data_IF_674476746873
#
_entry.id   IF_674476746873
#
_cell.length_a   1.000
_cell.length_b   1.000
_cell.length_c   1.000
_cell.angle_alpha   90.00
_cell.angle_beta   90.00
_cell.angle_gamma   90.00
#
_symmetry.space_group_name_H-M   'P 1'
#
loop_
_entity.id
_entity.type
_entity.pdbx_description
1 polymer ?
#
# COMPACT_ATOMS: atom_id res chain seq x y z
N UNK A 1 -13.76 11.15 -9.82
CA UNK A 1 -14.43 9.91 -10.75
C UNK A 1 -14.63 10.04 -12.18
N UNK A 2 -15.76 10.85 -12.83
CA UNK A 2 -16.02 11.47 -13.86
C UNK A 2 -16.94 10.44 -14.43
N UNK A 3 -17.22 9.45 -14.19
CA UNK A 3 -17.75 8.33 -14.62
C UNK A 3 -19.23 8.75 -15.37
N UNK A 4 -20.36 8.95 -14.74
CA UNK A 4 -21.58 9.89 -14.54
C UNK A 4 -21.80 11.47 -16.17
N UNK A 5 -20.87 12.17 -16.05
CA UNK A 5 -20.32 12.92 -16.63
C UNK A 5 -19.90 12.18 -18.23
N UNK A 6 -18.83 11.99 -18.13
CA UNK A 6 -18.69 11.15 -19.86
C UNK A 6 -19.71 10.07 -20.05
N UNK A 7 -20.63 9.66 -19.10
CA UNK A 7 -21.42 8.39 -19.72
C UNK A 7 -22.61 9.82 -20.44
N UNK A 8 -23.26 10.55 -19.79
CA UNK A 8 -23.38 11.52 -20.27
C UNK A 8 -23.14 12.26 -21.81
N UNK A 9 -22.17 12.80 -21.75
CA UNK A 9 -21.15 12.87 -22.52
C UNK A 9 -21.42 11.61 -24.16
N UNK A 10 -20.99 10.98 -23.83
CA UNK A 10 -20.99 9.55 -25.09
C UNK A 10 -22.75 9.70 -25.42
N UNK A 11 -23.92 9.65 -24.48
CA UNK A 11 -25.13 9.88 -25.12
C UNK A 11 -25.00 11.13 -25.72
N UNK A 12 -25.00 12.12 -25.01
CA UNK A 12 -25.15 13.70 -25.87
C UNK A 12 -24.77 13.31 -27.41
N UNK A 13 -23.23 12.95 -27.61
CA UNK A 13 -22.60 12.49 -28.86
C UNK A 13 -23.53 11.34 -29.85
N UNK A 14 -23.87 10.80 -29.19
CA UNK A 14 -24.51 9.33 -29.72
C UNK A 14 -25.31 9.37 -30.63
N UNK A 15 -26.32 10.46 -31.34
CA UNK A 15 -26.59 10.73 -32.52
C UNK A 15 -26.01 11.00 -33.56
N UNK A 16 -25.00 12.48 -33.00
CA UNK A 16 -24.16 12.82 -34.35
C UNK A 16 -23.35 12.15 -34.81
N UNK A 17 -22.63 10.97 -34.10
CA UNK A 17 -21.63 9.91 -34.85
C UNK A 17 -22.95 8.81 -35.56
N UNK A 18 -23.84 8.37 -35.33
CA UNK A 18 -24.83 7.50 -35.99
C UNK A 18 -24.77 8.26 -37.34
N UNK A 19 -25.27 9.65 -37.54
CA UNK A 19 -25.39 10.52 -38.70
C UNK A 19 -24.26 10.43 -39.40
N UNK A 20 -22.95 10.79 -38.63
CA UNK A 20 -22.33 10.89 -39.51
C UNK A 20 -21.63 9.27 -39.85
N UNK A 21 -21.86 8.22 -39.22
CA UNK A 21 -21.23 6.59 -40.32
C UNK A 21 -22.08 5.99 -40.80
N UNK A 22 -23.45 6.55 -40.53
CA UNK A 22 -24.77 5.51 -41.00
C UNK A 22 -24.46 4.49 -40.36
N UNK A 23 -24.35 4.46 -39.28
CA UNK A 23 -24.16 2.91 -37.98
C UNK A 23 -25.23 2.96 -37.12
N UNK A 24 -25.56 2.28 -36.47
CA UNK A 24 -25.81 1.77 -34.79
C UNK A 24 -24.77 2.28 -33.73
N UNK A 25 -25.42 3.40 -32.43
CA UNK A 25 -24.17 3.58 -31.74
C UNK A 25 -24.78 2.04 -30.38
N UNK A 26 -24.09 1.09 -30.23
CA UNK A 26 -24.64 0.44 -28.95
C UNK A 26 -24.08 0.79 -27.41
N UNK A 27 -22.93 0.86 -27.37
CA UNK A 27 -22.75 1.28 -25.96
C UNK A 27 -22.08 2.39 -25.71
N UNK A 28 -22.01 3.00 -24.70
CA UNK A 28 -22.25 4.81 -24.62
C UNK A 28 -21.77 4.75 -22.96
N UNK A 29 -20.33 4.13 -22.70
CA UNK A 29 -19.75 4.01 -21.08
C UNK A 29 -18.73 4.30 -21.13
N UNK A 30 -18.17 4.22 -19.97
CA UNK A 30 -16.79 4.93 -20.14
C UNK A 30 -16.26 3.30 -19.86
N UNK A 31 -14.66 3.61 -19.97
CA UNK A 31 -13.62 2.76 -19.64
C UNK A 31 -12.45 2.78 -19.18
N UNK A 32 -12.74 1.90 -17.72
CA UNK A 32 -12.17 1.70 -16.49
C UNK A 32 -10.88 1.56 -16.90
N UNK A 33 -10.17 0.94 -17.76
CA UNK A 33 -8.45 1.31 -18.27
C UNK A 33 -8.58 2.80 -19.04
N UNK A 34 -8.15 4.02 -17.48
CA UNK A 34 -8.15 4.66 -17.30
C UNK A 34 -6.14 5.18 -17.53
N UNK A 35 -6.02 5.03 -18.79
CA UNK A 35 -4.36 4.63 -19.40
C UNK A 35 -4.07 6.00 -19.75
N UNK A 36 -4.75 7.02 -20.07
CA UNK A 36 -4.97 8.65 -20.09
C UNK A 36 -4.72 9.07 -18.42
N UNK A 37 -4.85 8.59 -17.49
CA UNK A 37 -5.18 9.35 -16.12
C UNK A 37 -3.88 8.01 -15.46
N UNK A 38 -2.82 8.45 -15.45
CA UNK A 38 -1.83 8.17 -14.83
C UNK A 38 -1.43 8.57 -13.71
N UNK A 39 -1.37 7.62 -12.43
CA UNK A 39 -0.73 8.64 -11.34
C UNK A 39 0.69 7.55 -10.67
N UNK A 40 1.70 8.66 -10.75
CA UNK A 40 3.35 8.02 -10.26
C UNK A 40 3.93 8.29 -8.79
N UNK A 41 4.51 7.83 -8.49
CA UNK A 41 5.60 8.13 -7.50
C UNK A 41 6.45 7.18 -7.71
N UNK A 42 7.92 7.67 -6.87
CA UNK A 42 8.82 7.49 -6.94
C UNK A 42 9.59 7.02 -5.95
N UNK A 43 10.58 6.63 -5.22
CA UNK A 43 11.43 6.93 -3.76
C UNK A 43 12.89 6.87 -4.25
N UNK A 44 13.49 7.21 -3.53
CA UNK A 44 15.33 6.81 -3.33
C UNK A 44 15.64 6.60 -1.63
N UNK A 45 15.68 5.55 -1.19
CA UNK A 45 16.54 5.50 -0.19
C UNK A 45 17.50 4.98 0.42
N UNK A 46 18.58 5.67 0.64
CA UNK A 46 20.24 5.07 0.60
C UNK A 46 20.29 3.83 1.76
N UNK A 47 21.27 3.41 1.61
CA UNK A 47 21.62 2.09 2.15
C UNK A 47 21.31 1.67 4.18
N UNK A 48 22.13 2.72 4.42
CA UNK A 48 22.20 3.38 6.04
C UNK A 48 20.59 3.53 6.95
N UNK A 49 19.52 3.72 5.53
CA UNK A 49 18.27 4.33 6.08
C UNK A 49 17.94 2.60 6.14
N UNK A 50 17.60 1.44 5.48
CA UNK A 50 17.33 0.56 5.38
C UNK A 50 17.90 -0.57 6.64
N UNK A 51 18.80 -0.74 6.88
CA UNK A 51 19.29 -1.44 8.15
C UNK A 51 18.14 -2.31 8.35
N UNK A 52 17.58 -3.04 8.99
CA UNK A 52 17.12 -3.96 9.85
C UNK A 52 17.01 -5.44 10.22
N UNK A 53 16.13 -5.46 11.33
CA UNK A 53 16.32 -7.67 11.79
C UNK A 53 17.64 -8.19 11.37
N UNK A 54 18.46 -7.71 11.76
CA UNK A 54 20.09 -8.03 11.56
C UNK A 54 20.89 -7.79 10.32
N UNK A 55 20.00 -7.34 9.49
CA UNK A 55 20.74 -7.54 8.08
C UNK A 55 20.97 -5.97 8.08
N UNK A 56 22.11 -5.78 6.70
CA UNK A 56 22.55 -4.65 6.35
C UNK A 56 21.72 -4.02 5.51
N UNK A 57 21.52 -2.95 5.38
CA UNK A 57 20.93 -1.91 4.51
C UNK A 57 21.13 -2.34 2.50
N UNK A 58 22.46 -2.61 2.82
CA UNK A 58 22.81 -3.49 1.26
C UNK A 58 22.07 -4.81 0.98
N UNK A 59 22.01 -5.89 2.01
CA UNK A 59 21.80 -7.04 2.13
C UNK A 59 20.28 -6.82 2.01
N UNK A 60 18.99 -5.62 2.53
CA UNK A 60 18.09 -5.22 2.58
C UNK A 60 17.16 -5.22 0.75
N UNK A 61 18.62 -3.92 0.70
CA UNK A 61 17.82 -3.04 -0.96
C UNK A 61 18.48 -4.50 -1.53
N UNK A 62 19.32 -5.18 -1.74
CA UNK A 62 19.51 -6.33 -2.95
C UNK A 62 18.42 -7.55 -2.96
N UNK A 63 17.91 -8.14 -1.21
CA UNK A 63 16.40 -8.90 -1.59
C UNK A 63 15.34 -8.15 -1.85
N UNK A 64 15.04 -7.07 -2.01
CA UNK A 64 14.33 -6.19 -2.61
C UNK A 64 14.22 -5.84 -4.11
N UNK A 65 15.70 -5.87 -4.78
CA UNK A 65 15.28 -5.67 -5.90
C UNK A 65 15.50 -7.09 -7.31
N UNK A 66 16.23 -7.90 -6.02
CA UNK A 66 16.10 -9.39 -6.75
C UNK A 66 14.39 -9.94 -6.06
N UNK A 67 13.81 -9.72 -6.05
CA UNK A 67 12.51 -10.04 -5.49
C UNK A 67 11.50 -9.08 -6.23
N UNK A 68 11.48 -8.34 -6.55
CA UNK A 68 11.25 -7.22 -7.83
C UNK A 68 11.22 -7.51 -9.08
N UNK A 69 12.31 -8.13 -9.77
CA UNK A 69 13.09 -8.66 -10.92
C UNK A 69 11.96 -10.28 -10.93
N UNK A 70 12.13 -11.11 -9.80
CA UNK A 70 10.82 -11.96 -9.79
C UNK A 70 9.78 -12.05 -10.43
N UNK A 71 8.94 -10.95 -9.59
CA UNK A 71 7.83 -10.60 -10.08
C UNK A 71 8.26 -9.80 -11.62
N UNK A 72 8.78 -9.67 -11.99
CA UNK A 72 8.77 -8.92 -13.36
C UNK A 72 8.75 -10.37 -14.44
N UNK A 73 9.50 -11.48 -14.19
CA UNK A 73 9.73 -12.58 -14.91
C UNK A 73 8.52 -13.65 -14.87
N UNK A 74 7.88 -13.46 -13.77
CA UNK A 74 6.66 -14.52 -13.35
C UNK A 74 4.93 -13.65 -13.06
N UNK A 75 4.53 -14.14 -13.83
CA UNK A 75 2.92 -13.90 -13.50
C UNK A 75 2.37 -14.09 -12.54
N UNK A 76 2.98 -15.29 -12.04
CA UNK A 76 2.46 -15.89 -10.32
C UNK A 76 2.63 -14.87 -9.45
N UNK A 77 4.05 -14.10 -9.91
CA UNK A 77 5.04 -13.80 -8.36
C UNK A 77 4.02 -12.24 -9.02
N UNK A 78 3.83 -11.56 -10.63
CA UNK A 78 3.47 -10.33 -10.21
C UNK A 78 1.97 -10.13 -10.18
N UNK A 79 1.02 -11.47 -10.46
CA UNK A 79 -0.37 -11.22 -9.18
C UNK A 79 -0.16 -11.09 -7.79
N UNK A 80 0.57 -11.52 -7.03
CA UNK A 80 0.83 -11.73 -5.33
C UNK A 80 1.75 -10.35 -5.23
N UNK A 81 2.45 -9.79 -5.90
CA UNK A 81 3.05 -8.33 -5.78
C UNK A 81 2.39 -7.14 -6.17
N UNK A 82 1.49 -7.14 -7.37
CA UNK A 82 0.20 -6.20 -6.94
C UNK A 82 -0.73 -6.34 -6.35
N UNK A 83 -1.30 -7.62 -5.50
CA UNK A 83 -2.19 -7.80 -4.38
C UNK A 83 -1.47 -6.53 -3.55
N UNK A 84 0.15 -6.90 -2.80
CA UNK A 84 0.27 -6.74 -1.94
C UNK A 84 0.03 -4.85 -2.67
N UNK A 85 0.43 -4.15 -3.56
CA UNK A 85 0.45 -2.75 -3.82
C UNK A 85 -1.22 -2.20 -3.63
N UNK A 86 -1.84 -3.44 -4.03
CA UNK A 86 -3.32 -3.21 -3.78
C UNK A 86 -4.05 -2.51 -2.73
N UNK A 87 -3.36 -3.13 -1.22
CA UNK A 87 -3.85 -3.64 -0.51
C UNK A 87 -3.64 -1.84 0.48
N UNK A 88 -2.51 -1.06 -0.11
CA UNK A 88 -2.20 -0.16 0.69
C UNK A 88 -3.11 0.75 -0.61
N UNK A 89 -3.05 0.82 -2.00
CA UNK A 89 -4.37 1.54 -2.98
C UNK A 89 -6.12 1.92 -2.22
N UNK A 90 -6.52 0.47 -2.11
CA UNK A 90 -7.37 0.20 -1.64
C UNK A 90 -7.91 0.84 -0.40
N UNK A 91 -7.28 0.33 0.94
CA UNK A 91 -7.53 1.21 1.88
C UNK A 91 -7.52 2.68 1.46
N UNK A 92 -7.14 3.53 1.09
CA UNK A 92 -6.82 4.78 1.06
C UNK A 92 -8.63 5.06 -0.22
N UNK A 93 -8.77 4.52 -1.16
CA UNK A 93 -9.79 4.54 -1.74
C UNK A 93 -10.82 4.08 -0.79
N UNK A 94 -11.33 3.52 0.15
CA UNK A 94 -12.23 3.24 1.10
C UNK A 94 -12.41 4.27 1.70
N UNK A 95 -10.86 4.41 2.48
CA UNK A 95 -11.09 6.02 3.71
C UNK A 95 -11.63 7.33 2.74
N UNK A 96 -11.32 7.68 1.61
CA UNK A 96 -11.69 8.77 1.34
C UNK A 96 -12.94 8.57 -0.12
N UNK A 97 -13.63 7.10 0.33
CA UNK A 97 -15.27 7.18 -0.51
C UNK A 97 -15.00 6.79 -1.89
N UNK A 98 -13.73 6.47 -2.51
CA UNK A 98 -13.50 5.96 -3.81
C UNK A 98 -13.87 4.59 -4.50
N UNK A 99 -14.01 4.46 -5.48
CA UNK A 99 -14.60 3.16 -6.08
C UNK A 99 -13.17 2.39 -6.34
N UNK A 100 -12.84 1.97 -4.92
CA UNK A 100 -11.70 0.75 -5.39
C UNK A 100 -12.11 -0.73 -6.51
N UNK A 101 -13.04 -0.75 -6.69
CA UNK A 101 -13.42 -1.71 -8.23
C UNK A 101 -12.63 -0.89 -8.88
N UNK A 102 -12.95 0.34 -9.32
CA UNK A 102 -12.97 0.69 -10.77
C UNK A 102 -11.07 0.92 -10.99
N UNK A 103 -10.36 1.41 -9.98
CA UNK A 103 -8.94 1.04 -9.56
C UNK A 103 -8.50 0.25 -9.84
N UNK A 104 -8.72 -1.13 -9.31
CA UNK A 104 -8.21 -2.49 -9.05
C UNK A 104 -8.72 -3.05 -10.45
N UNK A 105 -9.54 -2.84 -11.43
CA UNK A 105 -9.58 -3.01 -12.46
C UNK A 105 -9.09 -2.38 -13.53
N UNK A 106 -8.63 -0.85 -13.52
CA UNK A 106 -7.45 -0.30 -14.50
C UNK A 106 -6.32 -0.52 -14.18
N UNK A 107 -5.66 -0.39 -12.91
CA UNK A 107 -4.49 -1.22 -12.34
C UNK A 107 -4.16 -2.76 -12.61
N UNK A 108 -5.15 -3.51 -12.54
CA UNK A 108 -4.42 -5.07 -13.51
C UNK A 108 -4.64 -4.81 -14.56
N UNK A 109 -5.74 -4.30 -15.58
CA UNK A 109 -5.89 -4.29 -16.84
C UNK A 109 -4.53 -3.49 -17.55
N UNK A 110 -4.13 -2.43 -16.79
CA UNK A 110 -2.80 -1.90 -16.91
C UNK A 110 -1.27 -2.60 -16.86
N UNK A 111 -1.38 -3.70 -16.11
CA UNK A 111 -0.31 -4.60 -15.75
C UNK A 111 -0.18 -5.87 -17.28
N UNK A 112 -1.34 -5.95 -18.06
CA UNK A 112 -1.01 -6.62 -18.86
C UNK A 112 -1.46 -6.00 -20.42
N UNK A 113 -0.79 -4.75 -20.48
CA UNK A 113 -0.91 -3.69 -21.23
C UNK A 113 0.40 -4.54 -22.43
N UNK A 114 0.95 -5.34 -22.32
CA UNK A 114 2.14 -5.72 -23.48
C UNK A 114 1.89 -6.53 -23.47
N UNK A 115 0.74 -7.71 -23.16
CA UNK A 115 0.73 -8.74 -23.91
C UNK A 115 1.26 -9.81 -22.52
N UNK A 116 1.65 -9.62 -21.72
CA UNK A 116 1.85 -10.57 -20.52
C UNK A 116 1.57 -9.33 -19.56
N UNK A 117 1.01 -10.15 -17.71
CA UNK A 117 0.88 -9.19 -17.08
C UNK A 117 2.30 -9.50 -16.06
N UNK A 118 2.50 -8.00 -15.51
CA UNK A 118 3.38 -7.35 -15.00
C UNK A 118 3.52 -6.53 -13.53
N UNK A 119 4.04 -6.42 -13.16
CA UNK A 119 4.39 -5.82 -11.92
C UNK A 119 3.78 -4.09 -11.99
N UNK A 120 3.10 -3.68 -10.97
CA UNK A 120 2.84 -2.33 -11.27
C UNK A 120 4.14 -1.03 -10.83
N UNK A 121 5.26 -1.81 -9.78
CA UNK A 121 5.97 -1.53 -9.34
C UNK A 121 7.61 -1.70 -9.60
N UNK A 122 8.53 -1.14 -9.36
CA UNK A 122 10.05 -2.01 -10.04
C UNK A 122 10.96 -1.48 -9.05
N UNK A 123 11.96 -2.09 -8.68
CA UNK A 123 12.76 -1.58 -7.69
C UNK A 123 13.79 -1.70 -8.28
N UNK A 124 15.33 -0.73 -7.83
CA UNK A 124 16.19 -1.22 -8.20
C UNK A 124 17.54 -0.57 -7.41
N UNK A 125 18.45 -1.04 -7.82
CA UNK A 125 20.19 -0.23 -7.12
C UNK A 125 20.87 0.85 -7.79
N UNK A 126 21.23 1.77 -7.26
CA UNK A 126 22.07 2.58 -7.92
C UNK A 126 22.61 3.41 -6.96
N UNK A 127 23.80 4.07 -7.33
CA UNK A 127 24.77 4.86 -5.96
C UNK A 127 24.18 4.80 -4.52
N UNK A 128 24.30 3.30 -4.38
CA UNK A 128 24.63 2.86 -2.95
C UNK A 128 22.88 3.38 -2.31
N UNK A 129 22.33 3.16 -3.15
CA UNK A 129 20.73 3.32 -2.87
C UNK A 129 19.68 2.64 -3.42
N UNK A 130 18.24 2.56 -3.13
CA UNK A 130 17.71 1.27 -3.38
C UNK A 130 16.68 2.60 -3.91
N UNK A 131 16.32 2.37 -5.34
CA UNK A 131 15.37 2.90 -6.11
C UNK A 131 13.80 2.37 -6.17
N UNK A 132 12.74 3.05 -6.45
CA UNK A 132 11.30 2.35 -6.53
C UNK A 132 10.65 3.39 -7.15
N UNK A 133 9.59 2.79 -7.94
CA UNK A 133 8.80 3.57 -8.84
C UNK A 133 7.70 2.99 -8.67
N UNK A 134 6.40 3.47 -9.22
CA UNK A 134 5.04 2.52 -9.71
C UNK A 134 4.52 3.84 -10.03
N UNK A 135 3.51 2.89 -11.58
CA UNK A 135 2.73 3.80 -12.20
C UNK A 135 1.30 2.93 -12.43
N UNK A 136 0.18 3.69 -12.24
CA UNK A 136 -0.74 3.03 -12.67
C UNK A 136 -2.30 4.25 -12.76
N UNK A 137 -3.35 4.03 -13.41
CA UNK A 137 -4.36 4.12 -13.10
C UNK A 137 -5.27 4.07 -12.37
N UNK A 138 -5.15 5.91 -11.91
CA UNK A 138 -6.28 6.14 -10.69
C UNK A 138 -7.60 7.11 -10.48
N UNK A 139 -8.25 7.06 -11.00
CA UNK A 139 -9.80 7.41 -11.59
C UNK A 139 -10.04 7.95 -10.30
N UNK A 140 -9.79 8.67 -9.77
CA UNK A 140 -10.16 8.88 -8.01
C UNK A 140 -11.50 10.45 -8.29
N UNK A 141 -12.14 10.47 -7.35
CA UNK A 141 -12.71 11.79 -6.98
C UNK A 141 -12.42 12.51 -5.49
N UNK A 142 -12.43 13.98 -5.33
CA UNK A 142 -12.90 14.56 -3.85
C UNK A 142 -14.02 15.00 -3.44
N UNK A 143 -15.26 14.64 -5.11
CA UNK A 143 -16.24 15.38 -4.63
C UNK A 143 -17.20 14.08 -5.41
N UNK A 144 -18.37 14.79 -5.00
CA UNK A 144 -19.46 13.44 -5.44
C UNK A 144 -20.09 12.66 -4.61
N UNK A 145 -21.33 11.93 -4.76
CA UNK A 145 -22.25 11.19 -4.26
C UNK A 145 -21.53 10.95 -2.69
N UNK A 146 -20.77 9.77 -3.00
CA UNK A 146 -19.90 9.27 -1.96
C UNK A 146 -19.85 10.05 -1.09
N UNK A 147 -18.68 10.94 -0.93
CA UNK A 147 -18.42 12.32 -0.22
C UNK A 147 -19.69 12.92 0.42
N UNK A 148 -20.80 12.81 -0.14
CA UNK A 148 -21.74 13.60 0.58
C UNK A 148 -22.29 13.00 1.57
N UNK A 149 -22.58 11.47 1.54
CA UNK A 149 -23.12 10.19 1.79
C UNK A 149 -22.63 10.05 3.03
N UNK A 150 -21.63 10.14 3.04
CA UNK A 150 -20.44 9.62 4.58
C UNK A 150 -20.03 10.54 5.24
N UNK A 151 -20.07 11.17 6.00
CA UNK A 151 -20.12 12.17 6.68
C UNK A 151 -18.44 11.93 7.40
N UNK A 152 -17.81 10.85 7.42
CA UNK A 152 -16.58 10.75 7.94
C UNK A 152 -15.34 10.85 7.09
N UNK A 153 -15.65 10.97 5.57
CA UNK A 153 -14.83 11.16 4.04
C UNK A 153 -14.42 12.56 4.11
N UNK A 154 -15.05 13.42 4.68
CA UNK A 154 -14.50 14.97 4.64
C UNK A 154 -14.31 15.24 5.48
N UNK A 155 -13.96 14.43 7.07
CA UNK A 155 -13.26 14.48 7.95
C UNK A 155 -11.86 13.80 7.51
N UNK A 156 -12.01 12.53 7.27
CA UNK A 156 -10.26 12.14 6.75
C UNK A 156 -9.72 12.67 5.09
N UNK A 157 -10.61 13.39 4.15
CA UNK A 157 -9.88 13.93 3.37
C UNK A 157 -8.95 15.43 4.35
N UNK A 158 -10.05 16.16 4.92
CA UNK A 158 -9.16 16.80 5.70
C UNK A 158 -7.78 16.86 6.46
N UNK A 159 -7.74 15.53 6.94
CA UNK A 159 -6.78 15.30 7.88
C UNK A 159 -5.71 14.92 6.98
N UNK A 160 -6.23 14.56 5.45
CA UNK A 160 -4.72 14.83 4.05
C UNK A 160 -4.25 16.15 3.55
N UNK A 161 -5.30 17.14 4.28
CA UNK A 161 -4.86 18.36 4.05
C UNK A 161 -5.48 18.99 2.57
N UNK A 162 -6.80 17.81 2.53
CA UNK A 162 -7.94 18.85 1.75
C UNK A 162 -7.32 18.47 0.08
N UNK A 163 -6.79 17.38 -0.11
CA UNK A 163 -6.16 17.05 -1.59
C UNK A 163 -6.70 17.22 -2.58
N UNK A 164 -6.85 17.94 -3.38
CA UNK A 164 -7.62 17.81 -5.17
C UNK A 164 -7.40 16.02 -5.65
N UNK A 165 -7.90 15.97 -6.56
CA UNK A 165 -8.04 15.02 -7.11
C UNK A 165 -6.59 14.08 -7.87
N UNK A 166 -5.94 15.11 -8.63
CA UNK A 166 -4.70 14.38 -8.62
C UNK A 166 -3.67 14.20 -7.87
N UNK A 167 -3.43 15.07 -6.70
CA UNK A 167 -2.98 15.11 -5.79
C UNK A 167 -3.31 13.97 -4.52
N UNK A 168 -4.67 13.40 -4.84
CA UNK A 168 -5.21 12.34 -3.91
C UNK A 168 -4.38 11.02 -4.53
N UNK A 169 -4.83 10.71 -5.97
CA UNK A 169 -3.81 9.72 -6.96
C UNK A 169 -2.60 9.76 -6.53
N UNK A 170 -2.12 10.72 -6.24
CA UNK A 170 -0.38 10.98 -6.21
C UNK A 170 0.14 9.76 -5.14
N UNK A 171 -1.20 10.47 -4.01
CA UNK A 171 -0.66 10.24 -2.47
C UNK A 171 -1.23 8.54 -2.42
N UNK A 172 -2.36 8.05 -3.10
CA UNK A 172 -2.31 6.65 -3.60
C UNK A 172 -1.32 5.95 -4.14
N UNK A 173 -0.80 6.06 -4.83
CA UNK A 173 0.28 5.75 -5.56
C UNK A 173 1.61 5.86 -4.79
N UNK A 174 2.06 6.66 -3.76
CA UNK A 174 3.04 6.53 -2.70
C UNK A 174 2.88 5.50 -1.50
N UNK A 175 1.27 5.36 -1.24
CA UNK A 175 0.95 4.65 -0.51
C UNK A 175 1.30 3.29 -0.93
N UNK A 176 0.61 3.49 -2.31
CA UNK A 176 0.98 1.82 -2.98
C UNK A 176 2.44 1.24 -2.91
N UNK A 177 3.18 2.43 -3.54
CA UNK A 177 4.96 1.86 -3.48
C UNK A 177 5.28 1.53 -1.79
N UNK A 178 4.78 2.31 -1.20
CA UNK A 178 5.59 2.25 0.45
C UNK A 178 4.81 1.16 1.23
N UNK A 179 3.22 0.39 0.85
CA UNK A 179 3.21 -1.06 0.97
C UNK A 179 3.83 -2.18 0.33
N UNK A 180 3.95 -2.30 -0.80
CA UNK A 180 4.73 -2.88 -1.59
C UNK A 180 5.99 -3.05 -1.15
N UNK A 181 7.10 -2.29 -0.80
CA UNK A 181 8.74 -1.99 -0.09
C UNK A 181 8.14 -2.48 1.16
N UNK A 182 7.21 -2.35 1.96
CA UNK A 182 7.24 -3.21 3.33
C UNK A 182 6.80 -4.95 3.10
N UNK A 183 6.18 -5.14 2.03
CA UNK A 183 6.13 -6.93 1.89
C UNK A 183 7.13 -7.45 1.11
N UNK A 184 8.09 -6.57 0.15
CA UNK A 184 8.96 -7.08 -0.38
C UNK A 184 10.19 -7.01 0.67
N UNK A 185 10.65 -5.96 1.94
CA UNK A 185 11.46 -6.20 2.72
C UNK A 185 10.93 -7.26 3.37
N UNK A 186 9.98 -7.69 3.84
CA UNK A 186 9.77 -8.80 4.82
C UNK A 186 9.79 -10.12 3.92
N UNK A 187 9.91 -10.46 2.74
CA UNK A 187 10.05 -11.71 2.14
C UNK A 187 11.84 -11.68 1.48
N UNK A 188 12.14 -10.12 1.22
CA UNK A 188 13.41 -10.68 0.77
C UNK A 188 14.48 -10.49 2.19
N UNK A 189 14.45 -10.82 3.31
CA UNK A 189 14.98 -10.67 4.51
C UNK A 189 14.60 -12.07 5.79
N UNK A 190 13.94 -11.21 6.41
CA UNK A 190 13.54 -12.55 7.70
C UNK A 190 12.37 -13.68 7.23
N UNK A 191 11.67 -13.02 5.62
CA UNK A 191 10.52 -14.34 5.84
C UNK A 191 9.08 -13.79 6.39
N UNK A 192 8.23 -14.15 5.73
CA UNK A 192 7.01 -13.22 6.55
C UNK A 192 6.64 -14.27 7.41
N UNK A 193 6.86 -15.38 7.85
CA UNK A 193 6.63 -15.71 9.11
C UNK A 193 7.39 -14.81 10.05
N UNK A 194 8.76 -15.11 10.58
CA UNK A 194 8.84 -14.62 11.03
C UNK A 194 8.81 -12.72 11.62
N UNK A 195 8.15 -12.49 10.18
CA UNK A 195 7.79 -10.41 10.52
C UNK A 195 6.43 -10.61 11.03
N UNK A 196 5.35 -11.55 10.64
CA UNK A 196 4.28 -11.83 11.57
C UNK A 196 4.42 -12.43 12.67
N UNK A 197 5.56 -13.21 13.13
CA UNK A 197 5.27 -13.42 14.62
C UNK A 197 6.49 -12.52 15.28
N UNK A 198 7.26 -11.35 14.94
CA UNK A 198 7.11 -9.79 15.49
C UNK A 198 6.45 -8.95 15.80
N UNK A 199 5.17 -8.65 14.67
CA UNK A 199 4.21 -8.04 14.92
C UNK A 199 3.34 -8.48 16.10
N UNK A 200 2.76 -10.01 16.12
CA UNK A 200 1.91 -10.82 16.95
C UNK A 200 2.40 -10.84 18.30
N UNK A 201 4.02 -10.76 18.61
CA UNK A 201 4.79 -10.39 19.53
C UNK A 201 4.17 -8.86 20.14
N UNK A 202 4.63 -7.99 19.37
CA UNK A 202 4.29 -6.66 19.33
C UNK A 202 2.53 -6.51 20.37
N UNK A 203 1.72 -7.21 19.53
CA UNK A 203 0.55 -7.37 19.76
C UNK A 203 0.19 -7.85 20.94
N UNK A 204 0.93 -9.01 21.19
CA UNK A 204 0.65 -9.35 22.66
C UNK A 204 0.99 -8.94 23.91
N UNK A 205 2.42 -7.74 23.70
CA UNK A 205 2.89 -7.28 24.63
C UNK A 205 1.61 -6.23 25.06
N UNK A 206 1.50 -5.64 24.13
CA UNK A 206 0.66 -4.20 23.85
C UNK A 206 -0.92 -4.83 24.75
N UNK A 207 -1.32 -5.64 24.66
CA UNK A 207 -2.34 -6.60 25.27
C UNK A 207 -1.84 -6.72 26.86
N UNK A 208 -0.74 -7.04 27.24
CA UNK A 208 -0.18 -7.16 28.52
C UNK A 208 0.04 -5.91 29.23
N UNK A 209 -0.01 -4.94 28.59
CA UNK A 209 0.09 -3.72 29.12
C UNK A 209 1.05 -2.99 28.77
N UNK A 210 2.45 -3.16 28.30
CA UNK A 210 3.53 -3.24 27.76
C UNK A 210 3.38 -1.50 26.60
N UNK A 211 4.16 -0.76 27.57
CA UNK A 211 3.72 1.17 26.94
C UNK A 211 5.38 1.72 26.29
N UNK A 212 5.04 2.02 25.48
CA UNK A 212 6.87 3.10 25.13
C UNK A 212 7.37 1.71 24.51
N UNK A 213 9.16 2.29 25.19
CA UNK A 213 9.91 1.44 24.81
C UNK A 213 9.56 -0.30 25.46
N UNK A 214 8.89 -0.35 26.36
CA UNK A 214 9.00 -1.61 26.71
C UNK A 214 8.27 -2.78 26.19
N UNK A 215 7.79 -2.61 25.07
CA UNK A 215 6.55 -3.12 24.00
C UNK A 215 7.75 -3.89 22.81
N UNK A 216 8.76 -3.14 22.60
CA UNK A 216 9.73 -4.06 22.30
C UNK A 216 11.14 -4.86 23.04
N UNK A 217 11.20 -4.92 24.16
CA UNK A 217 11.74 -5.16 25.25
C UNK A 217 10.47 -6.31 25.22
N UNK A 218 9.64 -6.57 25.55
CA UNK A 218 8.56 -7.66 25.85
C UNK A 218 8.38 -8.79 24.55
N UNK A 219 8.38 -7.81 23.23
CA UNK A 219 8.40 -8.49 22.22
C UNK A 219 9.07 -9.30 21.69
N UNK A 220 10.47 -9.40 21.71
CA UNK A 220 11.31 -9.64 21.66
C UNK A 220 11.91 -10.81 22.65
N UNK A 221 11.76 -10.38 24.27
CA UNK A 221 11.71 -11.85 24.80
C UNK A 221 10.67 -12.78 24.53
N UNK A 222 9.68 -12.71 24.54
CA UNK A 222 8.50 -13.45 23.50
C UNK A 222 9.15 -14.51 23.03
N UNK A 223 9.76 -13.85 21.63
CA UNK A 223 10.13 -14.23 20.26
C UNK A 223 11.44 -15.75 21.05
N UNK A 224 12.02 -14.80 21.52
CA UNK A 224 13.49 -15.65 22.08
C UNK A 224 13.01 -16.67 22.83
N UNK A 225 11.93 -16.68 23.95
CA UNK A 225 11.22 -18.04 24.85
C UNK A 225 10.58 -18.73 23.49
N UNK A 226 9.74 -18.23 22.71
CA UNK A 226 8.90 -19.39 21.36
C UNK A 226 7.66 -19.05 22.35
N UNK A 227 7.39 -18.87 23.12
CA UNK A 227 5.78 -18.34 23.72
C UNK A 227 5.47 -17.40 23.68
N UNK A 228 4.82 -16.92 22.30
CA UNK A 228 3.66 -15.74 22.42
C UNK A 228 2.64 -15.95 23.13
N UNK A 229 2.56 -15.52 24.14
CA UNK A 229 0.99 -15.77 25.03
C UNK A 229 0.87 -14.65 25.86
N UNK A 230 -0.33 -14.07 26.30
CA UNK A 230 -0.77 -12.98 27.18
C UNK A 230 0.14 -13.35 28.55
N UNK A 231 -0.34 -14.47 29.29
CA UNK A 231 0.43 -14.80 30.40
C UNK A 231 1.66 -14.34 30.38
N UNK A 232 2.40 -15.09 29.32
CA UNK A 232 4.30 -14.69 29.66
C UNK A 232 4.54 -13.15 29.28
N UNK A 233 3.59 -12.62 28.45
CA UNK A 233 3.75 -11.26 27.88
C UNK A 233 3.92 -10.47 29.52
N UNK A 234 2.85 -10.79 30.57
CA UNK A 234 2.58 -10.35 31.42
C UNK A 234 3.86 -10.40 32.50
N UNK A 235 3.95 -12.14 32.79
CA UNK A 235 5.17 -12.21 33.65
C UNK A 235 6.24 -11.52 33.40
N UNK A 236 6.76 -11.26 31.88
CA UNK A 236 8.24 -10.91 31.37
C UNK A 236 7.91 -9.43 31.90
N UNK A 237 6.72 -8.37 31.75
CA UNK A 237 6.72 -7.28 32.02
C UNK A 237 6.65 -6.70 33.38
N UNK A 238 6.23 -7.64 33.94
CA UNK A 238 6.32 -7.72 35.79
C UNK A 238 7.71 -8.09 36.16
N UNK A 239 8.18 -8.95 35.49
CA UNK A 239 10.15 -8.84 35.80
C UNK A 239 10.58 -7.77 35.49
N UNK A 240 10.25 -7.17 34.65
CA UNK A 240 10.96 -5.67 33.76
C UNK A 240 10.63 -4.76 35.24
N UNK A 241 9.65 -4.51 35.00
CA UNK A 241 8.84 -3.69 36.25
C UNK A 241 9.88 -3.54 37.21
N UNK A 242 9.53 -5.02 37.94
CA UNK A 242 10.37 -5.06 39.22
C UNK A 242 11.98 -5.59 39.20
N UNK A 243 12.47 -5.41 38.25
CA UNK A 243 14.14 -5.18 38.08
C UNK A 243 14.43 -3.56 37.41
N UNK A 244 13.56 -2.89 37.14
CA UNK A 244 13.81 -1.17 36.89
C UNK A 244 13.94 -0.54 38.43
N UNK A 245 12.83 -0.85 39.43
CA UNK A 245 12.97 -0.13 40.60
C UNK A 245 12.31 0.93 40.85
N UNK A 246 11.12 1.08 41.65
CA UNK A 246 10.46 2.47 41.90
C UNK A 246 11.08 4.24 41.98
N UNK A 247 11.77 4.22 40.39
CA UNK A 247 12.47 5.83 40.19
C UNK A 247 12.64 5.45 38.50
N UNK A 248 11.22 5.78 38.39
CA UNK A 248 11.33 6.10 36.59
C UNK A 248 10.11 7.16 36.13
N UNK A 249 9.20 7.24 37.27
CA UNK A 249 7.59 8.29 36.65
C UNK A 249 7.89 9.28 37.80
N UNK A 250 8.78 10.11 36.31
CA UNK A 250 8.90 11.80 36.52
C UNK A 250 9.92 12.26 35.32
N UNK A 251 9.28 11.69 34.00
CA UNK A 251 9.31 13.21 33.16
C UNK A 251 9.07 12.11 31.42
#
# INVERSE_FOLDING_TARGET
>A
MGANLINTMCEGVAPLIERITRGRVRLRILSNLADLRLARASCRIPFEALADFGFSGAEVAHGIAEASRFADADPYRACTHNKGVMNGVDAVALATGNDWRAIEAGAHAYCARNGRYEPLTRWWIEEGALLGRIELPIQVGTVGGAVKANPLIPVLLRTMGNPGARKLAGIMAAVGLAQNMAALRALGTVGIQKGHMALHARNVAVSAGAKGSAVEEVARALIAAGEIKLHRAQEILAKMVAARGPSAEAT
#
